data_IF_578591847112
#
_entry.id   IF_578591847112
#
_cell.length_a   1.000
_cell.length_b   1.000
_cell.length_c   1.000
_cell.angle_alpha   90.00
_cell.angle_beta   90.00
_cell.angle_gamma   90.00
#
_symmetry.space_group_name_H-M   'P 1'
#
loop_
_entity.id
_entity.type
_entity.pdbx_description
1 polymer ?
#
# COMPACT_ATOMS: atom_id res chain seq x y z
N UNK A 1 -0.20 -40.16 5.25
CA UNK A 1 1.25 -40.37 5.24
C UNK A 1 1.17 -38.52 5.50
N UNK A 2 1.36 -37.85 6.81
CA UNK A 2 2.04 -36.53 6.64
C UNK A 2 3.10 -36.49 7.46
N UNK A 3 4.67 -36.91 7.06
CA UNK A 3 6.22 -36.23 7.94
C UNK A 3 7.07 -36.00 6.56
N UNK A 4 7.05 -35.10 6.37
CA UNK A 4 8.62 -35.28 5.31
C UNK A 4 8.90 -33.58 5.54
N UNK A 5 8.26 -33.06 6.41
CA UNK A 5 9.06 -31.37 6.48
C UNK A 5 8.84 -30.82 7.63
N UNK A 6 9.22 -32.07 9.14
CA UNK A 6 9.15 -31.45 10.34
C UNK A 6 10.88 -31.44 10.80
N UNK A 7 11.77 -31.61 9.89
CA UNK A 7 12.98 -31.82 10.03
C UNK A 7 13.41 -30.52 9.09
N UNK A 8 13.04 -29.83 8.34
CA UNK A 8 12.87 -28.29 7.49
C UNK A 8 13.54 -27.31 8.49
N UNK A 9 12.46 -27.16 9.31
CA UNK A 9 12.97 -26.09 10.57
C UNK A 9 13.43 -26.28 11.63
N UNK A 10 14.71 -26.30 11.70
CA UNK A 10 15.64 -26.94 12.57
C UNK A 10 15.60 -26.26 13.65
N UNK A 11 14.98 -24.46 13.72
CA UNK A 11 15.87 -23.48 14.46
C UNK A 11 14.33 -23.30 15.19
N UNK A 12 14.49 -23.48 16.78
CA UNK A 12 13.05 -23.97 17.57
C UNK A 12 12.69 -22.52 17.86
N UNK A 13 13.65 -21.27 17.27
CA UNK A 13 13.29 -20.03 17.62
C UNK A 13 12.71 -19.53 16.42
N UNK A 14 12.89 -19.95 15.07
CA UNK A 14 11.95 -19.80 14.11
C UNK A 14 10.45 -20.44 14.18
N UNK A 15 10.51 -21.40 14.79
CA UNK A 15 9.44 -22.46 14.20
C UNK A 15 8.40 -21.59 15.22
N UNK A 16 8.12 -20.82 16.34
CA UNK A 16 7.16 -20.46 17.04
C UNK A 16 6.55 -19.50 15.72
N UNK A 17 7.29 -18.64 15.31
CA UNK A 17 6.97 -17.14 14.42
C UNK A 17 6.54 -17.61 13.18
N UNK A 18 7.06 -18.92 12.54
CA UNK A 18 6.20 -19.42 11.43
C UNK A 18 5.12 -20.10 11.95
N UNK A 19 5.07 -20.24 12.73
CA UNK A 19 3.58 -21.03 13.12
C UNK A 19 2.58 -20.42 13.70
N UNK A 20 3.15 -18.98 13.80
CA UNK A 20 1.77 -18.16 14.42
C UNK A 20 1.21 -16.95 13.12
N UNK A 21 -0.34 -17.25 13.76
CA UNK A 21 -1.25 -17.00 12.78
C UNK A 21 -1.20 -15.98 12.17
N UNK A 22 -0.13 -14.74 12.91
CA UNK A 22 -0.25 -13.16 12.59
C UNK A 22 0.96 -13.58 11.62
N UNK A 23 1.95 -14.68 11.32
CA UNK A 23 2.96 -14.23 10.32
C UNK A 23 2.69 -14.36 8.83
N UNK A 24 1.64 -15.42 8.62
CA UNK A 24 0.92 -15.48 7.17
C UNK A 24 -0.13 -14.37 7.37
N UNK A 25 -0.35 -14.08 8.12
CA UNK A 25 -1.78 -12.81 8.15
C UNK A 25 -0.84 -11.26 7.75
N UNK A 26 -0.09 -11.26 8.24
CA UNK A 26 1.18 -10.05 7.61
C UNK A 26 1.31 -10.26 6.62
N UNK A 27 2.35 -11.28 6.36
CA UNK A 27 2.64 -11.47 5.15
C UNK A 27 1.49 -11.09 3.83
N UNK A 28 0.33 -11.91 3.98
CA UNK A 28 -0.66 -11.43 3.15
C UNK A 28 -0.95 -9.77 3.13
N UNK A 29 -1.35 -9.04 4.22
CA UNK A 29 -1.41 -7.55 4.01
C UNK A 29 0.11 -7.12 3.02
N UNK A 30 1.38 -7.12 3.44
CA UNK A 30 2.39 -6.73 2.73
C UNK A 30 1.99 -6.89 1.72
N UNK A 31 1.75 -8.11 0.83
CA UNK A 31 1.60 -8.84 -0.60
C UNK A 31 0.41 -7.86 -0.93
N UNK A 32 -0.32 -7.26 -0.51
CA UNK A 32 -1.61 -7.26 -1.08
C UNK A 32 -1.66 -5.78 -1.33
N UNK A 33 -0.61 -4.76 -0.42
CA UNK A 33 -0.27 -3.49 -0.63
C UNK A 33 0.86 -3.28 -1.47
N UNK A 34 1.62 -4.38 -1.48
CA UNK A 34 3.12 -4.36 -2.50
C UNK A 34 2.31 -4.36 -3.67
N UNK A 35 1.50 -4.64 -4.12
CA UNK A 35 1.53 -4.95 -5.86
C UNK A 35 0.77 -3.20 -6.56
N UNK A 36 -0.11 -2.75 -5.91
CA UNK A 36 -0.50 -1.12 -6.45
C UNK A 36 0.80 -0.44 -6.53
N UNK A 37 1.88 -0.45 -4.65
CA UNK A 37 2.80 0.29 -4.94
C UNK A 37 3.73 0.54 -6.20
N UNK A 38 3.67 -1.35 -6.39
CA UNK A 38 4.56 -1.40 -7.62
C UNK A 38 4.29 -0.83 -8.98
N UNK A 39 2.83 -0.62 -9.16
CA UNK A 39 2.61 -0.40 -10.63
C UNK A 39 2.75 1.44 -9.89
N UNK A 40 2.14 1.67 -8.93
CA UNK A 40 2.42 3.51 -8.65
C UNK A 40 4.35 4.00 -9.19
N UNK A 41 5.03 3.24 -8.66
CA UNK A 41 6.02 3.68 -8.85
C UNK A 41 6.55 3.13 -9.89
N UNK A 42 6.49 1.82 -10.78
CA UNK A 42 6.20 2.30 -12.23
C UNK A 42 5.85 3.26 -13.32
N UNK A 43 4.30 3.67 -12.96
CA UNK A 43 3.89 4.42 -13.76
C UNK A 43 4.40 5.60 -13.64
N UNK A 44 5.19 5.84 -12.41
CA UNK A 44 5.76 7.59 -11.57
C UNK A 44 6.99 7.42 -12.49
N UNK A 45 7.88 6.45 -12.96
CA UNK A 45 9.39 6.58 -12.97
C UNK A 45 9.14 6.71 -14.91
N UNK A 46 7.57 6.35 -15.36
CA UNK A 46 7.57 6.74 -16.89
C UNK A 46 8.21 8.35 -17.03
N UNK A 47 8.88 8.60 -18.13
CA UNK A 47 9.09 9.62 -18.95
C UNK A 47 7.41 10.60 -19.20
N UNK A 48 6.52 9.91 -19.55
CA UNK A 48 5.27 10.44 -19.37
C UNK A 48 4.34 10.92 -18.32
N UNK A 49 4.74 10.17 -17.43
CA UNK A 49 4.31 10.67 -15.63
C UNK A 49 3.61 11.90 -15.48
N UNK A 50 2.56 12.10 -15.53
CA UNK A 50 1.98 13.40 -15.23
C UNK A 50 1.43 13.41 -13.80
N UNK A 51 1.53 14.70 -13.36
CA UNK A 51 0.84 14.97 -11.83
C UNK A 51 -1.21 14.19 -11.47
N UNK A 52 -1.65 14.10 -12.82
CA UNK A 52 -2.52 13.06 -12.60
C UNK A 52 -2.16 11.86 -12.15
N UNK A 53 -1.43 11.28 -13.24
CA UNK A 53 -0.78 9.76 -12.88
C UNK A 53 -0.69 9.37 -11.41
N UNK A 54 0.13 10.59 -11.11
CA UNK A 54 0.44 10.68 -9.14
C UNK A 54 -0.77 10.35 -8.44
N UNK A 55 -1.85 11.07 -8.90
CA UNK A 55 -3.04 11.02 -8.28
C UNK A 55 -3.76 10.22 -8.28
N UNK A 56 -3.81 9.27 -9.43
CA UNK A 56 -5.03 8.49 -9.56
C UNK A 56 -4.05 7.21 -9.01
N UNK A 57 -2.52 6.82 -8.85
CA UNK A 57 -1.72 5.87 -8.24
C UNK A 57 -1.96 6.15 -6.26
N UNK A 58 -2.46 7.46 -6.32
CA UNK A 58 -2.70 7.75 -4.90
C UNK A 58 -4.01 7.64 -4.68
N UNK A 59 -5.11 7.54 -5.16
CA UNK A 59 -6.16 7.18 -5.21
C UNK A 59 -6.94 5.71 -5.45
N UNK A 60 -5.73 4.85 -6.03
CA UNK A 60 -5.74 3.53 -5.88
C UNK A 60 -5.24 2.91 -4.80
N UNK A 61 -4.25 3.55 -4.02
CA UNK A 61 -3.41 2.76 -2.79
C UNK A 61 -4.81 2.93 -1.85
N UNK A 62 -5.30 3.84 -1.90
CA UNK A 62 -6.21 4.43 -0.87
C UNK A 62 -7.28 3.56 -0.51
N UNK A 63 -7.90 3.36 -2.20
CA UNK A 63 -8.91 2.50 -2.29
C UNK A 63 -8.55 0.89 -2.12
N UNK A 64 -7.31 0.29 -2.18
CA UNK A 64 -6.80 -0.85 -1.84
C UNK A 64 -6.94 -0.95 -0.42
N UNK A 65 -5.86 0.17 0.05
CA UNK A 65 -6.26 0.28 1.74
C UNK A 65 -7.40 -0.21 2.21
N UNK A 66 -8.59 0.76 2.00
CA UNK A 66 -9.79 0.28 2.22
C UNK A 66 -10.56 -1.01 2.50
N UNK A 67 -9.76 -1.53 1.32
CA UNK A 67 -10.32 -3.00 0.92
C UNK A 67 -9.64 -4.20 2.25
N UNK A 68 -8.25 -3.32 3.10
CA UNK A 68 -8.03 -4.24 3.64
C UNK A 68 -9.09 -4.73 5.59
N UNK A 69 -9.20 -5.92 5.94
CA UNK A 69 -10.14 -5.89 6.95
C UNK A 69 -9.97 -5.27 7.98
N UNK A 70 -10.45 -4.72 8.47
CA UNK A 70 -10.25 -3.44 10.05
C UNK A 70 -9.73 -3.95 10.97
N UNK A 71 -9.60 -5.14 11.59
CA UNK A 71 -9.64 -6.42 12.49
C UNK A 71 -7.71 -6.57 12.13
N UNK A 72 -7.30 -6.48 10.54
CA UNK A 72 -5.46 -7.36 10.48
C UNK A 72 -4.83 -6.08 10.60
N UNK A 73 -4.35 -5.79 11.32
CA UNK A 73 -2.96 -4.95 11.46
C UNK A 73 -3.64 -3.10 11.47
N UNK A 74 -4.22 -2.88 12.19
CA UNK A 74 -5.08 -1.67 12.81
C UNK A 74 -3.98 -0.37 12.59
N UNK A 75 -2.95 -0.57 13.31
CA UNK A 75 -1.87 0.48 13.57
C UNK A 75 -1.59 0.64 11.84
N UNK A 76 -1.19 -0.61 11.45
CA UNK A 76 -0.41 -0.24 10.21
C UNK A 76 -1.15 0.14 9.14
N UNK A 77 -2.44 0.12 9.09
CA UNK A 77 -3.84 0.60 8.14
C UNK A 77 -3.81 2.34 8.48
N UNK A 78 -4.05 2.30 9.98
CA UNK A 78 -4.20 4.14 10.49
C UNK A 78 -2.99 4.78 9.81
N UNK A 79 -1.40 4.25 9.93
CA UNK A 79 -0.47 4.81 9.31
C UNK A 79 -0.58 5.14 8.15
N UNK A 80 -0.70 4.19 7.22
CA UNK A 80 -1.11 4.15 5.93
C UNK A 80 -1.89 5.21 5.05
N UNK A 81 -2.99 5.09 5.88
CA UNK A 81 -4.00 6.31 5.76
C UNK A 81 -3.41 7.32 6.42
N UNK A 82 -3.08 7.68 7.04
CA UNK A 82 -2.55 9.08 7.35
C UNK A 82 -1.41 9.70 6.40
N UNK A 83 -0.53 8.65 6.15
CA UNK A 83 0.07 9.20 5.18
C UNK A 83 -0.01 9.32 3.72
N UNK A 84 -1.27 8.36 3.38
CA UNK A 84 -2.09 9.18 2.22
C UNK A 84 -2.46 10.40 2.42
N UNK A 85 -3.45 10.76 3.32
CA UNK A 85 -4.37 12.25 3.04
C UNK A 85 -3.31 12.97 3.07
N UNK A 86 -1.76 13.13 3.45
CA UNK A 86 -1.23 14.08 4.00
C UNK A 86 -0.58 13.87 2.35
N UNK A 87 0.10 12.86 1.58
CA UNK A 87 -0.10 13.17 0.21
C UNK A 87 -0.96 13.85 -0.50
N UNK A 88 -2.64 13.81 -0.06
CA UNK A 88 -3.35 14.35 -0.85
C UNK A 88 -3.65 15.74 -0.66
N UNK A 89 -3.12 15.64 0.57
CA UNK A 89 -3.09 17.39 0.65
C UNK A 89 -2.00 18.41 -0.03
N UNK A 90 -0.85 17.75 -0.33
CA UNK A 90 0.12 17.98 -1.38
C UNK A 90 -0.88 18.84 -2.50
N UNK A 91 -1.95 17.91 -3.06
CA UNK A 91 -2.57 18.72 -4.31
C UNK A 91 -4.21 19.39 -4.12
N UNK A 92 -4.12 19.70 -2.91
CA UNK A 92 -5.16 20.50 -2.26
C UNK A 92 -4.73 22.70 -2.40
N UNK A 93 -3.36 22.22 -2.34
CA UNK A 93 -2.72 23.62 -2.94
C UNK A 93 -3.24 24.44 -4.27
N UNK A 94 -3.96 24.54 -4.42
CA UNK A 94 -4.06 26.13 -5.18
C UNK A 94 -4.04 26.30 -6.78
N UNK A 95 -3.29 25.16 -6.87
CA UNK A 95 -2.42 24.88 -8.55
C UNK A 95 -3.53 24.46 -9.57
N UNK A 96 -4.45 23.19 -8.85
CA UNK A 96 -5.49 23.22 -9.97
C UNK A 96 -6.61 24.15 -10.71
N UNK A 97 -7.57 25.10 -9.52
CA UNK A 97 -8.00 26.16 -9.82
C UNK A 97 -6.95 27.23 -10.86
N UNK A 98 -5.95 27.71 -10.72
CA UNK A 98 -4.72 27.87 -11.14
C UNK A 98 -4.79 27.84 -12.47
N UNK A 99 -4.54 26.83 -12.89
CA UNK A 99 -4.58 25.98 -14.55
C UNK A 99 -6.17 25.57 -14.98
N UNK A 100 -6.88 25.57 -14.44
CA UNK A 100 -8.43 25.50 -14.35
C UNK A 100 -8.80 27.00 -14.83
N UNK A 101 -8.59 27.95 -14.16
CA UNK A 101 -9.15 29.08 -13.98
C UNK A 101 -8.70 30.81 -15.01
N UNK A 102 -7.23 29.83 -15.53
CA UNK A 102 -7.11 30.89 -16.49
C UNK A 102 -7.18 30.54 -17.55
N UNK A 103 -8.33 29.63 -17.88
CA UNK A 103 -8.42 29.58 -19.68
C UNK A 103 -9.60 29.90 -19.72
N UNK A 104 -10.61 31.08 -19.49
CA UNK A 104 -11.90 32.03 -19.52
C UNK A 104 -11.33 33.01 -18.83
N UNK A 105 -10.79 34.40 -18.76
CA UNK A 105 -11.37 35.58 -19.15
C UNK A 105 -10.49 36.95 -19.48
#
# INVERSE_FOLDING_TARGET
>A
MASDHDKVLTNDKIKPIIQSRNFFSNLRVLGFVQDPLKKAVLSLKSRRATLADCFLSLAKLAATLKKLPKSLNPAFRSHCIKVINERFDEFDDDILICILGNGNR
#
